data_IF_401304521517
#
_entry.id   IF_401304521517
#
_cell.length_a   1.000
_cell.length_b   1.000
_cell.length_c   1.000
_cell.angle_alpha   90.00
_cell.angle_beta   90.00
_cell.angle_gamma   90.00
#
_symmetry.space_group_name_H-M   'P 1'
#
loop_
_entity.id
_entity.type
_entity.pdbx_description
1 polymer ?
#
# COMPACT_ATOMS: atom_id res chain seq x y z
N UNK A 1 -21.13 11.78 15.37
CA UNK A 1 -21.80 13.11 15.08
C UNK A 1 -21.69 13.49 14.00
N UNK A 2 -22.90 14.37 13.55
CA UNK A 2 -23.08 14.99 12.14
C UNK A 2 -22.24 16.21 12.61
N UNK A 3 -21.18 16.41 11.38
CA UNK A 3 -20.20 17.01 11.40
C UNK A 3 -19.15 17.83 9.79
N UNK A 4 -19.36 19.11 9.41
CA UNK A 4 -18.32 19.28 8.52
C UNK A 4 -17.35 19.78 9.03
N UNK A 5 -16.19 19.28 8.56
CA UNK A 5 -14.40 20.02 9.04
C UNK A 5 -14.10 20.41 7.42
N UNK A 6 -13.05 21.36 7.30
CA UNK A 6 -12.10 21.59 6.84
C UNK A 6 -10.78 21.43 7.02
N UNK A 7 -9.85 21.65 6.32
CA UNK A 7 -8.62 21.38 6.02
C UNK A 7 -8.28 22.92 5.44
N UNK A 8 -7.00 23.24 5.99
CA UNK A 8 -6.32 24.20 5.34
C UNK A 8 -4.73 24.25 5.99
N UNK A 9 -4.09 23.88 4.53
CA UNK A 9 -2.69 22.81 5.39
C UNK A 9 -1.75 24.34 4.38
N UNK A 10 -0.14 24.82 4.74
CA UNK A 10 0.57 25.21 4.04
C UNK A 10 1.91 24.48 4.42
N UNK A 11 2.50 24.19 3.44
CA UNK A 11 4.04 23.39 4.05
C UNK A 11 5.08 24.03 2.94
N UNK A 12 6.01 24.61 3.38
CA UNK A 12 7.05 24.63 2.84
C UNK A 12 9.10 23.87 3.34
N UNK A 13 9.31 23.47 2.38
CA UNK A 13 10.64 22.79 2.44
C UNK A 13 11.47 23.42 1.80
N UNK A 14 13.05 23.62 2.46
CA UNK A 14 14.36 23.77 1.89
C UNK A 14 15.37 22.57 2.07
N UNK A 15 15.73 22.18 1.24
CA UNK A 15 16.88 21.40 1.61
C UNK A 15 18.60 21.37 0.46
N UNK A 16 19.79 21.59 1.50
CA UNK A 16 21.00 21.96 1.05
C UNK A 16 21.01 20.55 0.16
N UNK A 17 20.48 18.95 -0.12
CA UNK A 17 20.55 18.67 -0.96
C UNK A 17 20.11 18.59 -2.07
N UNK A 18 19.64 17.21 -2.85
CA UNK A 18 18.76 17.47 -4.63
C UNK A 18 17.72 17.03 -4.24
N UNK A 19 17.31 16.53 -2.98
CA UNK A 19 15.85 16.22 -2.82
C UNK A 19 15.22 16.48 -1.50
N UNK A 20 14.45 16.92 -1.25
CA UNK A 20 13.44 16.80 0.16
C UNK A 20 13.96 15.64 1.30
N UNK A 21 14.15 15.67 2.44
CA UNK A 21 14.51 14.80 2.68
C UNK A 21 13.19 13.63 3.11
N UNK A 22 13.75 12.33 3.16
CA UNK A 22 13.26 11.39 2.88
C UNK A 22 12.03 10.91 3.64
N UNK A 23 11.61 11.14 4.74
CA UNK A 23 10.60 11.13 6.01
C UNK A 23 9.66 12.23 5.66
N UNK A 24 10.36 13.40 5.34
CA UNK A 24 9.07 14.47 4.81
C UNK A 24 8.39 13.80 3.32
N UNK A 25 8.79 13.36 2.35
CA UNK A 25 8.29 12.99 1.43
C UNK A 25 7.69 11.42 1.52
N UNK A 26 8.01 10.65 2.11
CA UNK A 26 7.76 9.36 2.43
C UNK A 26 5.93 9.59 3.65
N UNK A 27 4.98 8.36 2.94
CA UNK A 27 4.39 7.67 4.03
C UNK A 27 3.04 9.51 3.81
N UNK A 28 3.02 10.45 2.95
CA UNK A 28 2.50 11.43 3.02
C UNK A 28 1.36 11.75 1.99
N UNK A 29 0.95 10.38 1.41
CA UNK A 29 0.12 10.16 0.46
C UNK A 29 0.31 11.12 -1.00
N UNK A 30 1.52 10.74 -1.29
CA UNK A 30 2.18 11.51 -2.32
C UNK A 30 1.91 13.18 -2.81
N UNK A 31 1.76 13.85 -1.43
CA UNK A 31 1.39 15.43 -1.34
C UNK A 31 3.10 16.24 -1.50
N UNK A 32 3.44 15.90 -1.04
CA UNK A 32 5.20 16.23 -0.78
C UNK A 32 6.13 16.49 -2.08
N UNK A 33 6.42 17.28 -2.84
CA UNK A 33 7.61 16.92 -4.13
C UNK A 33 8.89 16.57 -3.47
N UNK A 34 9.51 15.80 -4.64
CA UNK A 34 10.55 15.11 -4.30
C UNK A 34 11.73 16.72 -3.98
N UNK A 35 11.49 17.36 -5.05
CA UNK A 35 12.25 18.86 -5.13
C UNK A 35 12.72 19.52 -3.82
N UNK A 36 14.12 19.39 -3.74
CA UNK A 36 14.65 20.13 -2.81
C UNK A 36 14.22 21.18 -1.68
N UNK A 37 13.61 22.27 -2.47
CA UNK A 37 12.75 23.48 -2.54
C UNK A 37 11.15 23.24 -3.07
N UNK A 38 10.72 23.34 -2.12
CA UNK A 38 9.07 22.81 -2.58
C UNK A 38 8.18 23.41 -1.67
N UNK A 39 7.09 23.53 -1.82
CA UNK A 39 5.62 24.17 -1.00
C UNK A 39 4.40 23.72 -1.40
N UNK A 40 3.51 23.60 -0.46
CA UNK A 40 2.20 23.62 -1.26
C UNK A 40 1.21 24.10 -0.31
N UNK A 41 0.05 24.35 -0.60
CA UNK A 41 -1.33 24.76 -0.23
C UNK A 41 -2.49 23.56 -0.63
N UNK A 42 -2.94 23.09 0.85
CA UNK A 42 -3.77 22.37 0.46
C UNK A 42 -5.30 22.67 1.09
N UNK A 43 -7.00 23.11 0.76
CA UNK A 43 -7.84 23.08 1.10
C UNK A 43 -9.06 21.96 1.05
N UNK A 44 -9.08 21.55 2.08
CA UNK A 44 -10.75 20.64 1.65
C UNK A 44 -11.59 20.49 2.57
N UNK A 45 -12.69 20.05 2.27
CA UNK A 45 -14.35 20.36 2.98
C UNK A 45 -14.77 18.51 2.94
N UNK A 46 -14.92 18.32 4.49
CA UNK A 46 -15.49 16.86 4.03
C UNK A 46 -17.03 17.10 4.85
N UNK A 47 -17.65 15.81 4.87
CA UNK A 47 -19.02 16.28 5.51
C UNK A 47 -19.37 14.59 5.93
N UNK A 48 -19.86 14.69 7.05
CA UNK A 48 -20.59 13.12 7.58
C UNK A 48 -21.77 13.60 8.41
N UNK A 49 -23.03 12.61 8.21
CA UNK A 49 -24.22 12.61 8.28
C UNK A 49 -24.59 11.60 8.63
N UNK A 50 -25.61 10.89 9.76
CA UNK A 50 -26.22 9.94 10.27
C UNK A 50 -27.46 9.96 10.35
N UNK A 51 -28.04 9.24 9.13
CA UNK A 51 -29.25 9.28 8.86
C UNK A 51 -30.46 7.89 9.37
N UNK A 52 -31.36 7.88 10.40
CA UNK A 52 -32.13 6.75 10.19
C UNK A 52 -31.54 5.78 11.60
N UNK A 53 -32.07 4.45 11.36
CA UNK A 53 -31.38 3.16 12.16
C UNK A 53 -30.13 2.50 11.45
N UNK A 54 -28.55 3.30 11.88
CA UNK A 54 -27.45 2.69 11.64
C UNK A 54 -27.51 3.05 9.76
N UNK A 55 -27.61 4.20 9.80
CA UNK A 55 -27.08 4.53 8.02
C UNK A 55 -26.45 5.81 8.37
N UNK A 56 -25.20 5.78 7.78
CA UNK A 56 -24.63 7.34 7.70
C UNK A 56 -23.88 7.64 6.20
N UNK A 57 -23.48 8.74 5.57
CA UNK A 57 -23.07 9.15 4.55
C UNK A 57 -22.15 10.13 5.07
N UNK A 58 -20.97 10.37 3.99
CA UNK A 58 -19.88 10.68 4.06
C UNK A 58 -19.35 11.63 2.45
N UNK A 59 -18.82 12.46 2.31
CA UNK A 59 -18.39 13.44 1.02
C UNK A 59 -17.36 14.13 1.53
N UNK A 60 -16.45 14.40 0.65
CA UNK A 60 -15.00 15.15 1.18
C UNK A 60 -14.17 15.29 -0.69
N UNK A 61 -13.86 16.51 -0.49
CA UNK A 61 -13.22 17.07 -1.54
C UNK A 61 -11.79 17.82 -0.93
N UNK A 62 -10.67 17.93 -1.58
CA UNK A 62 -9.42 17.85 -0.83
C UNK A 62 -8.53 18.26 -2.24
N UNK A 63 -8.07 19.47 -2.53
CA UNK A 63 -7.55 20.09 -3.53
C UNK A 63 -5.91 20.56 -2.86
N UNK A 64 -4.97 20.20 -3.53
CA UNK A 64 -3.57 20.80 -3.71
C UNK A 64 -2.84 21.11 -4.85
N UNK A 65 -2.59 22.69 -4.23
CA UNK A 65 -1.40 23.19 -4.93
C UNK A 65 0.02 23.39 -5.17
N UNK A 66 0.91 22.74 -5.76
CA UNK A 66 2.26 22.52 -5.45
C UNK A 66 3.11 23.07 -6.00
N UNK A 67 4.59 23.20 -5.94
CA UNK A 67 5.69 23.66 -6.37
C UNK A 67 6.39 23.76 -6.25
N UNK A 68 7.86 22.99 -7.12
CA UNK A 68 7.60 22.45 -8.41
C UNK A 68 6.83 21.24 -8.66
N UNK A 69 6.10 20.87 -9.20
CA UNK A 69 5.93 19.87 -10.04
C UNK A 69 4.93 19.88 -11.54
N UNK A 70 4.91 18.71 -12.10
CA UNK A 70 4.40 18.17 -13.19
C UNK A 70 2.61 19.22 -13.48
N UNK A 71 2.10 18.88 -12.32
CA UNK A 71 0.52 19.85 -12.08
C UNK A 71 0.86 20.61 -11.28
N UNK A 72 0.90 22.04 -10.99
CA UNK A 72 0.68 22.90 -9.94
C UNK A 72 -0.75 22.51 -8.63
N UNK A 73 -1.57 21.96 -9.43
CA UNK A 73 -3.54 22.01 -8.81
C UNK A 73 -3.43 21.25 -9.25
N UNK A 74 -3.99 20.33 -8.39
CA UNK A 74 -4.85 18.68 -8.10
C UNK A 74 -5.67 18.55 -7.26
N UNK A 75 -6.57 17.57 -7.44
CA UNK A 75 -7.46 16.91 -6.47
C UNK A 75 -7.14 15.72 -6.04
N UNK A 76 -6.67 15.94 -4.35
CA UNK A 76 -5.90 14.86 -4.02
C UNK A 76 -7.35 13.77 -3.60
N UNK A 77 -8.25 14.37 -3.01
CA UNK A 77 -9.15 13.68 -2.45
C UNK A 77 -10.56 13.84 -3.15
N UNK A 78 -11.72 13.07 -3.45
CA UNK A 78 -12.70 13.59 -4.09
C UNK A 78 -13.77 12.01 -3.98
N UNK A 79 -14.69 12.21 -2.91
CA UNK A 79 -15.10 10.96 -2.25
C UNK A 79 -16.58 11.13 -2.22
N UNK A 80 -17.66 9.67 -2.52
CA UNK A 80 -18.50 9.82 -1.56
C UNK A 80 -18.93 8.37 -0.89
N UNK A 81 -19.70 8.15 0.39
CA UNK A 81 -19.46 6.95 1.13
C UNK A 81 -21.10 7.00 1.60
N UNK A 82 -21.26 5.96 1.48
CA UNK A 82 -22.81 4.96 2.28
C UNK A 82 -22.34 3.40 3.10
N UNK A 83 -22.82 4.72 4.12
CA UNK A 83 -22.56 3.41 5.32
C UNK A 83 -23.74 2.57 6.00
N UNK A 84 -24.00 1.02 6.11
CA UNK A 84 -24.69 0.63 6.67
C UNK A 84 -24.21 -0.29 8.18
N UNK A 85 -24.39 0.25 8.94
CA UNK A 85 -23.87 -0.93 10.52
C UNK A 85 -22.57 -0.36 10.42
N UNK A 86 -21.94 -1.99 10.10
CA UNK A 86 -20.30 -1.79 9.77
C UNK A 86 -19.82 -2.06 7.95
N UNK A 87 -20.89 -2.00 7.26
CA UNK A 87 -20.51 -2.11 6.20
C UNK A 87 -20.49 -0.55 5.33
N UNK A 88 -19.34 -0.73 4.45
CA UNK A 88 -19.39 0.76 3.81
C UNK A 88 -19.40 0.66 2.49
N UNK A 89 -19.78 1.30 1.60
CA UNK A 89 -19.70 1.24 0.34
C UNK A 89 -19.00 3.04 -0.30
N UNK A 90 -18.05 3.34 -0.76
CA UNK A 90 -17.08 4.21 -0.67
C UNK A 90 -17.08 4.29 -2.57
N UNK A 91 -17.04 5.35 -2.87
CA UNK A 91 -16.82 6.00 -4.56
C UNK A 91 -15.76 6.74 -4.59
N UNK A 92 -14.52 6.91 -5.31
CA UNK A 92 -13.35 8.09 -5.28
C UNK A 92 -12.64 7.65 -4.82
N UNK A 93 -11.75 9.11 -5.04
CA UNK A 93 -10.18 8.46 -4.61
C UNK A 93 -9.92 9.30 -2.94
N UNK A 94 -10.09 8.12 -2.04
CA UNK A 94 -10.05 8.61 -0.27
C UNK A 94 -8.56 8.06 0.34
N UNK A 95 -7.50 9.03 0.88
CA UNK A 95 -6.66 8.87 1.27
C UNK A 95 -7.06 7.45 2.63
N UNK A 96 -6.29 6.58 2.57
CA UNK A 96 -6.75 5.31 3.47
C UNK A 96 -5.54 5.51 4.50
N UNK A 97 -6.61 5.17 5.30
CA UNK A 97 -5.70 4.92 6.82
C UNK A 97 -5.87 3.85 7.71
N UNK A 98 -6.59 2.67 6.82
CA UNK A 98 -6.51 1.22 7.41
C UNK A 98 -5.68 0.31 8.01
N UNK A 99 -4.19 0.96 7.88
CA UNK A 99 -3.30 -0.30 8.07
C UNK A 99 -3.34 -1.05 9.27
N UNK A 100 -2.85 -2.12 9.39
CA UNK A 100 -3.23 -3.03 11.06
C UNK A 100 -1.84 -2.91 11.74
N UNK A 101 -0.95 -1.52 11.15
CA UNK A 101 -0.06 -0.96 11.88
C UNK A 101 0.19 0.08 12.17
N UNK A 102 0.87 0.90 12.95
CA UNK A 102 0.86 2.37 13.36
C UNK A 102 0.93 3.07 11.94
N UNK A 103 0.43 4.29 11.80
CA UNK A 103 0.07 5.09 10.77
C UNK A 103 1.21 5.90 10.86
N UNK A 104 1.32 6.86 11.71
CA UNK A 104 2.39 7.94 12.15
C UNK A 104 4.44 6.99 12.33
N UNK A 105 3.99 6.46 12.76
CA UNK A 105 4.96 5.58 12.94
C UNK A 105 6.00 4.38 12.52
N UNK A 106 4.71 3.40 12.08
CA UNK A 106 5.44 2.41 10.87
C UNK A 106 5.99 2.77 9.58
N UNK A 107 7.10 2.06 9.16
CA UNK A 107 7.34 2.98 7.79
C UNK A 107 7.04 2.16 6.50
N UNK A 108 5.89 1.75 7.18
CA UNK A 108 4.67 1.75 6.17
C UNK A 108 4.18 -0.15 5.67
N UNK A 109 3.51 0.11 5.56
CA UNK A 109 2.30 -1.53 4.87
C UNK A 109 3.16 -2.00 3.39
N UNK A 110 3.98 -2.96 3.22
CA UNK A 110 4.53 -3.36 2.08
C UNK A 110 3.53 -3.58 0.93
N UNK A 111 2.39 -3.87 1.26
CA UNK A 111 1.01 -3.69 -0.15
C UNK A 111 0.16 -2.43 -0.07
N UNK A 112 0.30 -1.49 0.81
CA UNK A 112 -0.24 -0.74 0.60
C UNK A 112 -0.39 0.06 2.13
N UNK A 113 0.27 1.31 1.29
CA UNK A 113 0.96 2.40 2.88
C UNK A 113 0.30 3.86 2.52
N UNK A 114 0.49 4.58 3.24
CA UNK A 114 0.01 5.99 2.69
C UNK A 114 1.08 6.71 1.97
N UNK A 115 1.89 5.98 1.53
CA UNK A 115 3.46 6.37 0.49
C UNK A 115 2.86 7.42 -0.69
N UNK A 116 1.80 6.70 -1.61
CA UNK A 116 1.46 7.35 -2.96
C UNK A 116 -0.02 7.79 -2.66
N UNK A 117 -0.35 8.63 -3.41
CA UNK A 117 -1.37 9.10 -4.03
C UNK A 117 -2.73 8.21 -3.86
N UNK A 118 -3.59 8.49 -3.64
CA UNK A 118 -5.09 7.54 -3.33
C UNK A 118 -5.30 7.34 -4.89
N UNK A 119 -5.55 6.03 -5.12
CA UNK A 119 -6.15 5.63 -6.50
C UNK A 119 -7.36 5.46 -6.34
N UNK A 120 -8.15 6.31 -7.20
CA UNK A 120 -10.04 6.52 -7.29
C UNK A 120 -10.26 4.57 -7.65
N UNK A 121 -11.22 4.50 -6.71
CA UNK A 121 -12.01 3.14 -6.36
C UNK A 121 -13.26 3.23 -6.60
N UNK A 122 -14.45 1.93 -6.36
CA UNK A 122 -15.59 1.84 -5.94
C UNK A 122 -14.89 0.35 -4.75
N UNK A 123 -15.36 0.87 -3.77
CA UNK A 123 -15.12 -0.29 -2.63
C UNK A 123 -15.80 -0.81 -1.18
N UNK A 124 -16.22 -1.80 -1.74
CA UNK A 124 -17.44 -2.05 -0.37
C UNK A 124 -16.41 -2.50 0.62
N UNK A 125 -16.45 -2.31 1.73
CA UNK A 125 -15.61 -2.78 3.39
C UNK A 125 -15.88 -3.15 4.53
N UNK A 126 -15.74 -3.53 4.96
CA UNK A 126 -16.07 -3.90 6.54
C UNK A 126 -14.98 -2.75 7.32
N UNK A 127 -14.78 -1.86 6.97
CA UNK A 127 -13.24 -0.90 8.13
C UNK A 127 -12.74 -1.23 8.99
N UNK A 128 -14.02 -1.80 10.46
CA UNK A 128 -13.57 -1.72 11.50
C UNK A 128 -13.70 -3.26 12.17
N UNK A 129 -13.15 -3.65 12.69
CA UNK A 129 -13.03 -5.60 13.62
C UNK A 129 -14.41 -5.37 13.89
N UNK A 130 -15.53 -5.89 13.05
CA UNK A 130 -17.07 -6.05 13.72
C UNK A 130 -16.82 -7.68 13.90
N UNK A 131 -17.61 -7.64 15.63
CA UNK A 131 -17.91 -8.70 15.93
C UNK A 131 -18.99 -9.96 15.00
N UNK A 132 -18.07 -11.39 14.97
CA UNK A 132 -18.82 -12.36 14.62
C UNK A 132 -20.00 -12.97 15.26
N UNK A 133 -21.39 -12.94 14.76
CA UNK A 133 -22.38 -13.75 15.74
C UNK A 133 -22.08 -14.67 16.04
N UNK A 134 -22.67 -15.00 17.49
CA UNK A 134 -22.69 -16.48 17.97
C UNK A 134 -20.77 -16.84 18.58
N UNK A 135 -20.27 -15.83 18.32
CA UNK A 135 -18.63 -16.02 19.45
C UNK A 135 -18.62 -15.48 20.42
N UNK A 136 -19.37 -15.16 20.95
CA UNK A 136 -19.95 -14.28 22.15
C UNK A 136 -18.55 -12.76 22.82
N UNK A 137 -18.62 -12.66 21.07
CA UNK A 137 -16.87 -11.23 20.79
C UNK A 137 -15.74 -11.97 20.90
N UNK A 138 -15.53 -13.14 20.78
CA UNK A 138 -13.79 -13.45 21.00
C UNK A 138 -13.58 -13.00 19.42
N UNK A 139 -14.75 -14.01 18.24
CA UNK A 139 -14.08 -13.28 16.83
C UNK A 139 -15.17 -12.51 16.48
N UNK A 140 -13.77 -11.57 15.76
CA UNK A 140 -14.24 -10.43 15.01
C UNK A 140 -13.35 -10.40 13.70
N UNK A 141 -13.96 -9.88 12.60
CA UNK A 141 -13.88 -9.74 11.11
C UNK A 141 -13.65 -8.20 10.53
N UNK A 142 -12.77 -8.11 9.58
CA UNK A 142 -12.58 -6.65 8.76
C UNK A 142 -12.42 -7.43 7.58
N UNK A 143 -12.56 -6.70 6.36
CA UNK A 143 -12.21 -6.77 4.82
C UNK A 143 -12.54 -5.94 4.40
N UNK A 144 -12.11 -6.22 3.01
CA UNK A 144 -12.78 -4.67 1.66
C UNK A 144 -12.47 -5.45 0.68
N UNK A 145 -13.18 -4.86 -0.37
CA UNK A 145 -13.66 -5.42 -2.22
C UNK A 145 -13.33 -4.27 -2.64
N UNK A 146 -12.38 -3.85 -3.61
CA UNK A 146 -12.28 -2.78 -4.40
C UNK A 146 -11.91 -3.00 -6.00
N UNK A 147 -12.23 -1.85 -6.72
CA UNK A 147 -11.78 -2.19 -8.17
C UNK A 147 -11.65 -0.62 -7.99
N UNK A 148 -10.46 -0.17 -8.93
CA UNK A 148 -10.14 1.11 -9.30
C UNK A 148 -9.26 0.95 -10.63
N UNK A 149 -9.24 2.77 -10.93
CA UNK A 149 -8.36 3.24 -12.21
C UNK A 149 -6.95 3.83 -11.49
N UNK A 150 -6.02 3.98 -12.52
CA UNK A 150 -4.67 4.85 -12.85
C UNK A 150 -5.53 5.55 -13.75
N UNK A 151 -5.00 7.26 -13.23
CA UNK A 151 -5.47 8.04 -13.93
C UNK A 151 -3.79 9.05 -13.85
N UNK A 152 -3.06 8.48 -14.01
CA UNK A 152 -1.43 8.85 -14.50
C UNK A 152 -0.98 8.38 -15.65
N UNK A 153 -1.26 8.45 -16.37
CA UNK A 153 -0.97 7.93 -17.93
C UNK A 153 -0.34 9.83 -18.48
N UNK A 154 -0.24 10.52 -18.53
CA UNK A 154 0.60 11.84 -18.80
C UNK A 154 1.64 12.17 -17.46
N UNK A 155 1.53 11.73 -16.61
CA UNK A 155 2.36 11.67 -15.82
C UNK A 155 3.82 10.93 -16.63
N UNK A 156 3.44 9.68 -16.81
CA UNK A 156 4.21 8.16 -17.31
C UNK A 156 4.72 8.80 -18.69
N UNK A 157 4.06 9.68 -19.49
CA UNK A 157 4.21 10.14 -20.61
C UNK A 157 5.52 10.74 -20.46
N UNK A 158 4.94 11.71 -19.51
CA UNK A 158 6.42 13.25 -19.63
C UNK A 158 7.32 12.62 -18.51
N UNK A 159 7.49 11.80 -17.77
CA UNK A 159 8.39 11.34 -16.84
C UNK A 159 9.58 10.31 -18.00
N UNK A 160 8.77 8.94 -18.23
CA UNK A 160 9.44 8.21 -19.30
C UNK A 160 10.32 8.85 -20.39
N UNK A 161 9.56 10.26 -20.93
CA UNK A 161 10.00 10.69 -22.39
C UNK A 161 10.38 9.63 -23.69
N UNK A 162 9.48 8.77 -23.47
CA UNK A 162 9.70 7.45 -24.65
C UNK A 162 10.63 6.69 -24.69
N UNK A 163 11.07 6.52 -23.26
CA UNK A 163 12.24 5.49 -23.23
C UNK A 163 11.85 4.14 -22.33
N UNK A 164 10.46 3.95 -21.81
CA UNK A 164 9.77 2.61 -21.24
C UNK A 164 8.47 2.72 -22.23
N UNK A 165 7.55 1.60 -22.20
CA UNK A 165 6.56 1.17 -22.44
C UNK A 165 5.74 0.89 -21.19
N UNK A 166 4.69 1.51 -21.38
CA UNK A 166 3.48 1.73 -19.97
C UNK A 166 2.02 1.43 -20.58
N UNK A 167 1.44 0.75 -19.43
CA UNK A 167 -0.13 0.27 -19.34
C UNK A 167 -0.81 1.71 -19.30
N UNK A 168 -1.78 2.32 -20.13
CA UNK A 168 -2.24 3.33 -19.68
C UNK A 168 -3.80 3.14 -19.16
N UNK A 169 -4.45 3.61 -18.22
CA UNK A 169 -5.79 3.57 -17.61
C UNK A 169 -5.72 2.28 -17.37
N UNK A 170 -4.57 1.26 -16.32
CA UNK A 170 -4.96 0.41 -15.75
C UNK A 170 -5.84 0.70 -14.23
N UNK A 171 -6.53 -0.89 -14.70
CA UNK A 171 -7.55 -0.85 -13.87
C UNK A 171 -6.84 -1.79 -12.47
N UNK A 172 -7.32 -1.38 -11.21
CA UNK A 172 -6.58 -2.26 -9.71
C UNK A 172 -8.11 -2.85 -9.04
N UNK A 173 -7.20 -4.50 -8.75
CA UNK A 173 -8.88 -4.90 -7.56
C UNK A 173 -7.65 -4.96 -6.15
N UNK A 174 -8.73 -5.09 -5.52
CA UNK A 174 -7.65 -5.53 -4.17
C UNK A 174 -9.28 -6.09 -3.65
N UNK A 175 -8.69 -7.05 -2.45
CA UNK A 175 -9.49 -7.56 -1.52
C UNK A 175 -8.57 -7.81 0.07
N UNK A 176 -8.98 -7.66 0.59
CA UNK A 176 -8.42 -7.91 2.04
C UNK A 176 -9.35 -9.05 2.82
N UNK A 177 -8.59 -9.63 3.96
CA UNK A 177 -9.76 -10.08 4.95
C UNK A 177 -9.04 -10.39 6.43
N UNK A 178 -9.15 -10.44 7.25
CA UNK A 178 -8.66 -9.83 8.55
C UNK A 178 -9.86 -10.70 10.00
N UNK A 179 -9.05 -11.58 10.57
CA UNK A 179 -9.84 -12.41 11.47
C UNK A 179 -8.74 -12.01 13.22
N UNK A 180 -9.19 -11.24 13.89
CA UNK A 180 -8.94 -10.96 15.31
C UNK A 180 -9.76 -11.79 16.12
N UNK A 181 -8.94 -12.50 17.14
CA UNK A 181 -9.36 -13.40 18.61
C UNK A 181 -9.04 -12.18 19.57
N UNK A 182 -9.71 -11.84 20.23
CA UNK A 182 -10.13 -11.01 21.36
C UNK A 182 -11.05 -11.09 22.65
N UNK A 183 -10.70 -11.12 23.59
CA UNK A 183 -11.15 -11.11 24.85
C UNK A 183 -12.45 -9.62 24.76
N UNK A 184 -13.70 -10.10 24.50
CA UNK A 184 -13.90 -8.36 24.76
C UNK A 184 -13.91 -8.12 26.09
N UNK A 185 -14.15 -8.86 26.97
CA UNK A 185 -14.25 -8.55 28.51
C UNK A 185 -13.07 -7.57 29.07
N UNK A 186 -11.78 -7.76 28.28
CA UNK A 186 -10.60 -7.89 28.48
C UNK A 186 -10.19 -8.64 29.89
N UNK A 187 -10.33 -9.95 30.19
CA UNK A 187 -9.77 -10.74 31.14
C UNK A 187 -8.68 -11.45 31.04
N UNK A 188 -8.75 -11.71 29.78
CA UNK A 188 -7.56 -12.03 29.17
C UNK A 188 -6.93 -11.26 27.96
N UNK A 189 -5.55 -10.81 28.42
CA UNK A 189 -4.68 -9.72 28.10
C UNK A 189 -4.58 -10.01 26.92
N UNK A 190 -4.15 -11.20 26.21
CA UNK A 190 -3.43 -11.64 24.58
C UNK A 190 -4.78 -11.23 24.08
N UNK A 191 -4.27 -11.12 22.46
CA UNK A 191 -5.44 -10.92 21.40
C UNK A 191 -4.28 -11.61 20.12
N UNK A 192 -4.95 -12.04 19.18
CA UNK A 192 -3.75 -12.22 17.86
C UNK A 192 -4.74 -11.95 16.68
N UNK A 193 -4.28 -11.36 15.14
CA UNK A 193 -4.60 -11.02 14.13
C UNK A 193 -4.12 -11.74 13.44
N UNK A 194 -4.86 -12.65 12.02
CA UNK A 194 -4.32 -13.01 11.01
C UNK A 194 -4.69 -12.54 9.84
N UNK A 195 -4.23 -12.30 8.82
CA UNK A 195 -5.11 -11.72 7.76
C UNK A 195 -4.39 -12.08 6.09
N UNK A 196 -4.85 -11.51 5.09
CA UNK A 196 -4.79 -11.25 4.14
C UNK A 196 -4.99 -10.25 3.44
N UNK A 197 -3.84 -9.83 2.56
CA UNK A 197 -4.17 -8.38 1.26
C UNK A 197 -4.12 -9.48 0.06
N UNK A 198 -4.82 -8.94 -1.06
CA UNK A 198 -4.69 -9.52 -2.38
C UNK A 198 -4.92 -7.95 -3.42
N UNK A 199 -3.74 -7.95 -4.18
CA UNK A 199 -3.89 -6.52 -5.10
C UNK A 199 -3.38 -7.27 -6.88
N UNK A 200 -4.00 -6.56 -7.61
CA UNK A 200 -3.62 -7.12 -8.86
C UNK A 200 -3.86 -5.34 -9.84
N UNK A 201 -2.79 -5.24 -10.46
CA UNK A 201 -2.90 -4.66 -11.80
C UNK A 201 -3.21 -5.68 -13.38
N UNK A 202 -4.38 -4.68 -13.90
CA UNK A 202 -5.19 -5.79 -15.14
C UNK A 202 -5.86 -4.75 -16.11
N UNK A 203 -6.05 -5.03 -17.23
CA UNK A 203 -6.54 -4.31 -18.36
C UNK A 203 -5.71 -3.01 -18.68
N UNK A 204 -6.27 -2.23 -19.18
CA UNK A 204 -5.67 -0.66 -19.29
C UNK A 204 -5.28 -1.00 -21.05
N UNK A 205 -4.29 -0.29 -21.85
CA UNK A 205 -3.49 -0.41 -22.95
C UNK A 205 -2.46 -0.24 -23.15
N UNK A 206 -1.50 -0.99 -23.82
CA UNK A 206 -0.29 -0.88 -23.63
C UNK A 206 0.00 0.30 -24.70
N UNK A 207 1.40 1.00 -24.21
CA UNK A 207 1.89 2.50 -25.29
C UNK A 207 2.62 1.59 -26.16
N UNK A 208 3.13 0.84 -26.28
CA UNK A 208 3.65 -0.08 -27.57
C UNK A 208 2.10 -0.51 -28.12
N UNK A 209 2.11 -0.21 -29.08
CA UNK A 209 0.83 -0.52 -29.98
C UNK A 209 0.85 -2.29 -30.45
N UNK A 210 2.23 -2.92 -30.81
CA UNK A 210 2.33 -4.20 -30.91
C UNK A 210 1.41 -4.97 -29.75
N UNK A 211 1.47 -4.69 -28.58
CA UNK A 211 1.13 -5.00 -26.74
C UNK A 211 -0.33 -4.55 -27.11
N UNK A 212 -0.66 -3.25 -27.45
CA UNK A 212 -2.18 -3.15 -27.58
C UNK A 212 -3.15 -3.14 -26.29
N UNK A 213 -4.07 -3.51 -26.77
CA UNK A 213 -5.21 -3.40 -25.19
C UNK A 213 -4.98 -4.84 -24.29
N UNK A 214 -5.32 -5.02 -22.96
CA UNK A 214 -4.69 -5.42 -22.49
C UNK A 214 -6.27 -6.37 -21.99
N UNK A 215 -6.57 -7.66 -21.41
CA UNK A 215 -8.08 -8.14 -21.37
C UNK A 215 -8.62 -7.48 -20.40
N UNK A 216 -9.68 -6.67 -20.60
CA UNK A 216 -10.66 -6.19 -20.19
C UNK A 216 -11.82 -6.42 -19.51
N UNK A 217 -12.41 -7.72 -19.66
CA UNK A 217 -13.54 -8.20 -19.71
C UNK A 217 -14.44 -8.68 -18.65
N UNK A 218 -15.31 -8.76 -18.45
CA UNK A 218 -16.30 -9.25 -16.80
C UNK A 218 -15.62 -10.84 -16.67
N UNK A 219 -15.23 -11.25 -17.41
CA UNK A 219 -15.01 -13.05 -17.33
C UNK A 219 -12.99 -12.71 -17.31
N UNK A 220 -12.35 -11.19 -17.25
CA UNK A 220 -10.85 -11.07 -17.17
C UNK A 220 -10.96 -10.92 -15.74
N UNK A 221 -12.31 -10.08 -15.53
CA UNK A 221 -11.97 -9.31 -14.07
C UNK A 221 -12.00 -10.82 -13.01
N UNK A 222 -13.12 -12.08 -13.35
CA UNK A 222 -13.04 -12.88 -12.68
C UNK A 222 -11.78 -13.65 -12.65
N UNK A 223 -11.15 -14.12 -13.62
CA UNK A 223 -9.53 -14.40 -13.39
C UNK A 223 -8.95 -13.46 -12.79
N UNK A 224 -8.76 -12.24 -12.63
CA UNK A 224 -8.06 -11.58 -11.63
C UNK A 224 -8.35 -11.77 -10.30
N UNK A 225 -9.70 -11.55 -9.91
CA UNK A 225 -10.22 -12.09 -8.70
C UNK A 225 -9.54 -13.03 -7.97
N UNK A 226 -10.07 -14.00 -9.24
CA UNK A 226 -9.11 -15.65 -8.66
C UNK A 226 -8.01 -16.22 -8.42
N UNK A 227 -6.90 -15.03 -8.85
CA UNK A 227 -6.06 -15.52 -9.44
C UNK A 227 -5.37 -16.72 -10.20
N UNK A 228 -6.69 -16.59 -11.21
CA UNK A 228 -6.13 -17.56 -12.24
C UNK A 228 -5.45 -17.06 -13.89
N UNK A 229 -4.99 -17.93 -14.72
CA UNK A 229 -4.23 -17.87 -16.11
C UNK A 229 -5.06 -16.92 -16.85
N UNK A 230 -4.86 -16.08 -17.52
CA UNK A 230 -5.19 -15.40 -18.82
C UNK A 230 -5.64 -16.03 -20.08
N UNK A 231 -6.90 -15.81 -20.65
CA UNK A 231 -7.16 -16.02 -21.86
C UNK A 231 -6.52 -16.36 -23.23
N UNK A 232 -6.72 -16.81 -24.07
CA UNK A 232 -6.09 -16.35 -25.27
C UNK A 232 -6.09 -15.25 -26.07
N UNK A 233 -6.80 -14.12 -25.60
CA UNK A 233 -6.74 -12.34 -25.72
C UNK A 233 -5.41 -12.09 -24.98
N UNK A 234 -5.28 -13.16 -24.06
CA UNK A 234 -3.73 -12.12 -23.23
C UNK A 234 -2.16 -12.56 -23.85
N UNK A 235 -1.12 -11.95 -23.13
CA UNK A 235 -0.02 -12.00 -23.22
C UNK A 235 0.33 -13.35 -23.06
N UNK A 236 1.87 -13.74 -23.44
CA UNK A 236 1.53 -15.32 -23.07
C UNK A 236 2.56 -15.70 -21.89
N UNK A 237 2.74 -14.61 -21.81
CA UNK A 237 3.10 -14.86 -19.48
C UNK A 237 2.11 -14.75 -18.88
N UNK A 238 1.21 -13.99 -19.58
CA UNK A 238 -0.53 -14.04 -18.24
C UNK A 238 -1.41 -15.62 -19.24
N UNK A 239 -1.16 -15.99 -19.82
CA UNK A 239 -1.79 -17.14 -20.30
C UNK A 239 -1.10 -17.75 -19.42
N UNK A 240 0.36 -18.37 -18.94
CA UNK A 240 0.96 -19.46 -18.48
C UNK A 240 1.08 -18.96 -17.27
N UNK A 241 0.78 -18.13 -16.40
CA UNK A 241 0.99 -17.74 -15.10
C UNK A 241 -0.63 -17.19 -14.43
N UNK A 242 -0.75 -16.07 -14.33
CA UNK A 242 -1.88 -15.37 -13.75
C UNK A 242 -1.80 -14.44 -14.68
N UNK A 243 -3.39 -14.06 -15.08
CA UNK A 243 -3.78 -12.35 -15.72
C UNK A 243 -3.36 -10.88 -14.97
N UNK A 244 -2.47 -10.69 -15.27
CA UNK A 244 -2.25 -9.25 -14.67
C UNK A 244 -0.79 -10.08 -13.51
N UNK A 245 -0.64 -8.61 -12.93
CA UNK A 245 0.32 -8.29 -11.73
C UNK A 245 -0.43 -8.52 -10.63
N UNK A 246 0.06 -9.47 -9.81
CA UNK A 246 -0.21 -9.97 -8.13
C UNK A 246 0.75 -9.50 -7.76
N UNK A 247 0.09 -8.82 -6.26
CA UNK A 247 0.96 -9.28 -4.77
C UNK A 247 0.12 -8.97 -3.71
N UNK A 248 0.37 -9.41 -2.62
CA UNK A 248 -0.05 -9.42 -1.55
C UNK A 248 0.65 -9.86 0.03
N UNK A 249 -0.39 -9.70 0.94
CA UNK A 249 0.11 -10.24 1.91
C UNK A 249 -0.03 -11.60 3.05
N UNK A 250 0.45 -12.21 3.71
CA UNK A 250 -0.17 -13.01 4.81
C UNK A 250 0.60 -11.94 6.23
N UNK A 251 -0.84 -11.20 6.72
CA UNK A 251 -0.43 -10.59 7.73
C UNK A 251 -0.59 -11.24 9.32
N UNK A 252 0.28 -11.14 9.97
CA UNK A 252 0.27 -11.65 11.83
C UNK A 252 0.45 -10.62 12.61
N UNK A 253 -0.23 -10.48 13.72
CA UNK A 253 -0.02 -9.59 14.83
C UNK A 253 -0.74 -10.32 15.76
N UNK A 254 0.50 -10.21 16.90
CA UNK A 254 0.11 -10.40 18.41
C UNK A 254 -0.11 -8.92 19.15
N UNK A 255 -1.04 -8.91 19.77
CA UNK A 255 -1.44 -7.95 21.12
C UNK A 255 -1.25 -8.67 22.96
N UNK A 256 -0.56 -7.88 23.26
CA UNK A 256 -0.59 -7.96 24.83
C UNK A 256 -1.08 -6.58 25.62
N UNK A 257 -1.95 -6.75 25.97
CA UNK A 257 -2.70 -5.41 26.76
C UNK A 257 -2.55 -5.12 28.32
N UNK A 258 -1.98 -4.66 28.75
CA UNK A 258 -1.88 -4.18 30.33
C UNK A 258 -2.68 -2.49 30.71
N UNK A 259 -2.72 -2.63 32.03
CA UNK A 259 -3.78 -1.63 32.38
C UNK A 259 -2.80 -0.20 31.59
N UNK A 260 -1.34 -0.10 32.35
CA UNK A 260 -0.44 0.90 31.66
C UNK A 260 0.08 0.72 30.39
N UNK A 261 0.68 -0.56 29.70
CA UNK A 261 1.37 -0.46 28.85
C UNK A 261 0.73 -1.82 27.67
N UNK A 262 0.77 -1.76 26.34
CA UNK A 262 0.53 -2.54 25.51
C UNK A 262 1.65 -3.22 24.86
N UNK A 263 2.14 -4.07 24.28
CA UNK A 263 2.89 -4.98 23.22
C UNK A 263 2.40 -4.87 22.35
N UNK A 264 2.58 -5.19 20.87
CA UNK A 264 2.20 -5.87 20.13
C UNK A 264 3.83 -5.95 18.84
N UNK A 265 3.89 -7.38 18.41
CA UNK A 265 4.80 -7.92 17.88
C UNK A 265 3.88 -8.14 16.34
N UNK A 266 4.28 -8.06 15.01
CA UNK A 266 3.88 -8.30 13.79
C UNK A 266 4.48 -8.89 12.53
N UNK A 267 4.47 -9.59 11.76
CA UNK A 267 5.19 -9.82 10.18
C UNK A 267 3.74 -9.39 9.46
N UNK A 268 4.52 -9.15 8.40
CA UNK A 268 3.58 -8.89 6.84
C UNK A 268 4.55 -9.89 6.22
N UNK A 269 4.33 -11.08 5.59
CA UNK A 269 4.56 -11.74 4.22
C UNK A 269 4.28 -11.47 3.22
N UNK A 270 5.37 -11.05 2.28
CA UNK A 270 4.68 -10.21 1.11
C UNK A 270 5.07 -11.26 0.19
N UNK A 271 4.05 -11.67 -1.04
CA UNK A 271 4.04 -12.55 -1.87
C UNK A 271 3.89 -11.79 -3.12
N UNK A 272 4.48 -11.86 -4.52
CA UNK A 272 4.03 -11.76 -5.86
C UNK A 272 3.32 -12.75 -6.45
N UNK A 273 4.22 -13.75 -6.89
CA UNK A 273 3.14 -15.41 -6.95
C UNK A 273 3.13 -16.66 -6.12
N UNK A 274 2.93 -17.69 -6.59
CA UNK A 274 2.58 -18.79 -5.21
C UNK A 274 4.14 -18.75 -4.72
N UNK A 275 5.28 -18.88 -5.39
CA UNK A 275 6.40 -19.09 -4.67
C UNK A 275 6.41 -18.26 -3.56
N UNK A 276 6.31 -16.99 -3.23
CA UNK A 276 6.03 -16.20 -2.13
C UNK A 276 4.99 -16.49 -1.41
N UNK A 277 4.15 -16.92 -1.98
CA UNK A 277 2.55 -17.27 -1.42
C UNK A 277 2.87 -19.16 -0.65
N UNK A 278 3.28 -19.75 -0.93
CA UNK A 278 4.02 -21.00 -0.52
C UNK A 278 5.36 -20.78 1.13
N UNK A 279 5.91 -19.59 0.77
CA UNK A 279 6.98 -19.62 1.69
C UNK A 279 8.59 -20.01 0.96
N UNK A 280 8.79 -19.97 0.03
CA UNK A 280 9.74 -20.33 -0.85
C UNK A 280 10.50 -18.80 -0.66
N UNK A 281 10.31 -18.00 -0.49
CA UNK A 281 10.65 -16.46 -0.62
C UNK A 281 11.79 -16.40 1.40
N UNK A 282 10.96 -16.99 2.08
CA UNK A 282 11.81 -17.75 3.57
C UNK A 282 11.19 -16.34 4.17
N UNK A 283 12.15 -15.58 5.05
CA UNK A 283 11.94 -14.39 6.09
C UNK A 283 11.69 -13.30 5.42
N UNK A 284 11.86 -12.89 4.40
CA UNK A 284 11.26 -11.69 3.28
C UNK A 284 9.89 -11.25 3.82
N UNK A 285 9.72 -10.18 4.04
CA UNK A 285 8.65 -9.01 4.68
C UNK A 285 9.12 -7.98 5.54
N UNK A 286 7.97 -7.53 6.52
CA UNK A 286 8.15 -6.66 7.30
C UNK A 286 8.07 -7.47 9.18
N UNK A 287 8.86 -6.99 9.96
CA UNK A 287 8.99 -7.56 11.21
C UNK A 287 9.06 -6.75 12.22
N UNK A 288 8.10 -6.26 13.22
CA UNK A 288 7.85 -5.35 13.69
C UNK A 288 7.55 -5.36 15.22
N UNK A 289 7.93 -4.81 16.08
CA UNK A 289 7.16 -4.30 17.40
C UNK A 289 6.88 -3.13 17.87
N UNK A 290 6.11 -3.03 18.75
CA UNK A 290 5.23 -1.41 18.98
C UNK A 290 4.91 -1.65 20.42
N UNK A 291 5.60 -0.43 20.97
CA UNK A 291 4.97 -0.11 22.80
C UNK A 291 4.55 0.66 22.97
N UNK A 292 3.48 0.79 23.71
CA UNK A 292 2.27 2.15 24.08
C UNK A 292 2.45 2.04 25.05
N UNK A 293 2.63 3.14 25.77
CA UNK A 293 2.82 3.76 27.08
C UNK A 293 1.96 5.02 27.64
N UNK A 294 0.53 4.46 27.87
CA UNK A 294 -0.74 5.64 27.76
C UNK A 294 -0.08 6.55 29.05
N UNK A 295 0.54 6.14 29.92
CA UNK A 295 0.80 6.52 31.26
C UNK A 295 1.88 7.48 31.26
N UNK A 296 3.24 7.91 30.07
CA UNK A 296 3.92 8.56 29.90
C UNK A 296 4.28 9.25 29.14
N UNK A 297 3.81 10.55 29.34
CA UNK A 297 3.77 11.42 28.00
C UNK A 297 4.57 11.93 27.85
N UNK A 298 5.95 11.64 27.59
CA UNK A 298 6.79 11.90 27.21
C UNK A 298 7.51 11.03 25.98
N UNK A 299 6.90 9.49 26.49
CA UNK A 299 7.60 8.74 25.80
C UNK A 299 6.04 7.59 25.49
N UNK A 300 5.35 8.22 24.64
CA UNK A 300 3.71 7.24 24.18
C UNK A 300 3.87 6.09 23.37
N UNK A 301 4.69 6.21 22.66
CA UNK A 301 4.84 5.11 21.77
C UNK A 301 6.12 4.76 21.35
N UNK A 302 6.73 3.72 21.04
CA UNK A 302 8.14 3.25 20.50
C UNK A 302 7.30 1.99 19.28
N UNK A 303 8.40 2.47 18.19
CA UNK A 303 8.00 1.79 17.00
C UNK A 303 9.05 0.99 16.51
N UNK A 304 10.08 -0.40 16.68
CA UNK A 304 11.11 -0.98 16.06
C UNK A 304 10.65 -1.85 14.76
N UNK A 305 11.39 -1.94 13.39
CA UNK A 305 10.76 -2.76 12.34
C UNK A 305 12.19 -3.22 11.77
N UNK A 306 11.62 -4.60 10.80
CA UNK A 306 12.67 -4.48 10.11
C UNK A 306 12.10 -5.32 8.77
N UNK A 307 12.55 -4.71 7.43
CA UNK A 307 12.28 -4.68 6.04
C UNK A 307 13.32 -5.73 5.87
N UNK A 308 13.16 -6.56 5.08
CA UNK A 308 13.67 -7.56 4.23
C UNK A 308 13.37 -7.72 3.14
N UNK A 309 13.88 -8.12 1.73
CA UNK A 309 13.24 -8.34 0.69
C UNK A 309 14.14 -8.70 -0.41
N UNK A 310 15.24 -9.60 0.43
CA UNK A 310 16.55 -10.26 -0.30
C UNK A 310 16.41 -11.38 -0.72
N UNK A 311 15.51 -12.16 -0.61
CA UNK A 311 15.28 -13.70 -1.04
C UNK A 311 14.88 -13.37 -1.99
N UNK A 312 13.47 -13.36 -2.19
CA UNK A 312 12.70 -13.01 -3.29
C UNK A 312 12.70 -14.22 -4.43
N UNK A 313 12.19 -15.32 -3.39
CA UNK A 313 12.20 -17.04 -3.73
C UNK A 313 13.39 -17.47 -4.50
N UNK A 314 14.74 -16.75 -3.86
CA UNK A 314 15.88 -17.00 -4.88
C UNK A 314 16.34 -16.48 -6.33
N UNK A 315 17.63 -16.53 -6.46
CA UNK A 315 18.02 -16.18 -7.96
C UNK A 315 17.45 -16.38 -9.20
N UNK A 316 17.13 -17.44 -9.63
CA UNK A 316 16.22 -18.64 -10.32
C UNK A 316 15.21 -18.74 -10.10
N UNK A 317 14.52 -18.74 -11.16
CA UNK A 317 13.40 -19.63 -11.74
C UNK A 317 13.09 -21.33 -11.45
N UNK A 318 12.12 -21.56 -10.73
CA UNK A 318 12.25 -22.89 -10.95
C UNK A 318 11.08 -23.35 -11.42
N UNK A 319 10.93 -24.50 -12.09
CA UNK A 319 9.37 -25.44 -12.53
C UNK A 319 8.86 -25.94 -11.12
N UNK A 320 8.09 -25.55 -10.94
CA UNK A 320 6.72 -26.06 -9.65
C UNK A 320 5.89 -26.84 -10.29
N UNK A 321 5.45 -26.55 -11.67
CA UNK A 321 4.20 -27.24 -12.25
C UNK A 321 4.61 -27.53 -13.98
N UNK A 322 4.14 -28.76 -14.77
CA UNK A 322 4.37 -28.59 -15.75
C UNK A 322 2.99 -27.70 -16.52
N UNK A 323 2.96 -27.02 -17.31
CA UNK A 323 2.10 -26.44 -18.28
C UNK A 323 1.45 -27.00 -19.22
N UNK A 324 0.68 -26.77 -19.55
CA UNK A 324 0.54 -27.41 -21.17
C UNK A 324 1.16 -26.84 -22.56
N UNK A 325 0.81 -25.22 -22.11
CA UNK A 325 1.41 -24.21 -23.00
C UNK A 325 3.30 -23.85 -23.30
N UNK A 326 3.69 -24.15 -22.00
CA UNK A 326 5.18 -23.48 -21.53
C UNK A 326 5.67 -24.70 -21.13
N UNK A 327 6.78 -25.07 -21.13
CA UNK A 327 7.55 -25.83 -20.82
C UNK A 327 9.20 -24.91 -20.09
N UNK A 328 9.00 -24.26 -19.17
CA UNK A 328 10.20 -23.22 -19.06
C UNK A 328 10.32 -23.44 -17.03
N UNK A 329 11.06 -22.55 -16.90
CA UNK A 329 11.49 -22.18 -15.45
C UNK A 329 9.93 -21.39 -15.03
N UNK A 330 9.38 -21.86 -14.18
CA UNK A 330 8.28 -20.91 -13.15
C UNK A 330 7.88 -20.91 -12.08
N UNK A 331 8.05 -19.77 -11.20
CA UNK A 331 8.14 -19.96 -10.07
C UNK A 331 9.43 -19.33 -9.79
N UNK A 332 9.80 -18.34 -8.73
CA UNK A 332 10.93 -18.37 -7.91
C UNK A 332 11.92 -16.80 -9.02
N UNK A 333 12.51 -16.28 -8.59
CA UNK A 333 13.51 -15.12 -9.03
C UNK A 333 12.62 -14.04 -8.99
N UNK A 334 11.80 -13.74 -8.41
CA UNK A 334 10.91 -12.53 -7.76
C UNK A 334 11.61 -11.27 -8.01
N UNK A 335 11.46 -10.50 -8.25
CA UNK A 335 11.36 -8.93 -8.90
C UNK A 335 10.38 -8.47 -8.11
N UNK A 336 10.35 -7.84 -6.51
CA UNK A 336 9.53 -7.49 -5.70
C UNK A 336 9.02 -5.85 -6.22
N UNK A 337 7.59 -5.23 -6.51
CA UNK A 337 7.23 -4.26 -6.96
C UNK A 337 7.17 -4.21 -8.84
N UNK A 338 8.17 -4.83 -9.33
CA UNK A 338 8.03 -5.06 -10.50
C UNK A 338 7.30 -6.21 -11.39
N UNK A 339 6.96 -5.54 -12.84
CA UNK A 339 6.27 -6.53 -13.21
C UNK A 339 6.61 -6.16 -14.64
N UNK A 340 6.89 -7.97 -16.00
CA UNK A 340 7.18 -7.38 -17.11
C UNK A 340 6.29 -6.56 -18.13
N UNK A 341 4.58 -7.17 -17.47
CA UNK A 341 3.72 -5.87 -18.53
C UNK A 341 3.40 -5.08 -17.72
N UNK A 342 3.13 -4.84 -16.63
CA UNK A 342 2.83 -3.73 -15.96
C UNK A 342 4.10 -2.96 -15.32
N UNK A 343 5.43 -2.30 -16.09
CA UNK A 343 6.43 -1.77 -16.02
C UNK A 343 6.04 -0.80 -14.26
N UNK A 344 5.34 -0.08 -14.18
CA UNK A 344 5.17 0.61 -13.12
C UNK A 344 5.50 0.14 -11.99
N UNK A 345 4.88 -1.17 -12.02
CA UNK A 345 4.63 -2.01 -11.09
C UNK A 345 3.73 -1.74 -10.01
N UNK A 346 3.97 -1.74 -8.84
CA UNK A 346 3.30 -1.62 -7.30
C UNK A 346 3.20 0.36 -7.37
N UNK A 347 3.40 1.30 -8.22
CA UNK A 347 3.40 2.29 -8.23
C UNK A 347 2.30 3.46 -8.95
N UNK A 348 1.81 4.48 -8.05
CA UNK A 348 0.86 5.23 -8.95
C UNK A 348 1.48 7.01 -8.82
N UNK A 349 1.69 7.19 -9.81
CA UNK A 349 2.24 8.60 -9.59
C UNK A 349 3.33 8.97 -9.64
N UNK A 350 4.34 7.55 -9.63
CA UNK A 350 5.75 7.21 -9.80
C UNK A 350 6.31 7.17 -8.33
N UNK A 351 5.35 6.84 -7.38
CA UNK A 351 5.43 6.56 -6.02
C UNK A 351 4.82 5.29 -5.37
N UNK A 352 5.50 4.89 -4.69
CA UNK A 352 5.24 3.23 -4.29
C UNK A 352 4.39 3.07 -3.58
N UNK A 353 3.18 2.39 -3.57
CA UNK A 353 1.75 1.86 -2.93
C UNK A 353 1.96 1.45 -1.83
N UNK A 354 2.99 0.41 -1.94
CA UNK A 354 3.70 0.13 -0.37
C UNK A 354 4.70 0.89 0.50
N UNK A 355 5.39 -0.33 1.06
CA UNK A 355 6.71 0.64 1.92
C UNK A 355 7.26 1.43 0.94
N UNK A 356 7.89 2.50 1.51
CA UNK A 356 8.63 3.58 1.08
C UNK A 356 9.87 3.30 1.27
N UNK A 357 10.77 2.04 1.72
CA UNK A 357 11.57 1.86 1.81
C UNK A 357 12.45 0.79 0.78
N UNK A 358 11.28 0.18 -0.38
CA UNK A 358 12.10 -0.19 -1.66
C UNK A 358 11.53 1.22 -2.12
N UNK A 359 12.61 1.52 -2.78
CA UNK A 359 12.76 3.51 -3.41
C UNK A 359 11.84 3.33 -4.69
N UNK A 360 10.96 4.03 -4.58
CA UNK A 360 9.88 4.92 -5.71
C UNK A 360 10.54 5.34 -6.85
N UNK A 361 9.89 5.02 -8.20
CA UNK A 361 10.71 5.38 -9.58
C UNK A 361 10.46 7.05 -9.48
N UNK A 362 10.04 7.48 -8.32
CA UNK A 362 10.31 8.94 -9.05
C UNK A 362 11.43 9.25 -8.44
N UNK A 363 12.32 8.91 -8.00
CA UNK A 363 13.98 8.82 -7.57
C UNK A 363 14.56 8.45 -8.88
N UNK A 364 14.29 8.16 -9.53
CA UNK A 364 15.01 7.87 -10.99
C UNK A 364 15.14 8.87 -11.78
N UNK A 365 16.36 9.76 -11.80
CA UNK A 365 16.94 10.42 -12.51
C UNK A 365 16.92 10.27 -14.54
N UNK A 366 16.76 9.25 -14.59
CA UNK A 366 16.98 8.59 -16.20
C UNK A 366 15.92 8.77 -17.05
N UNK A 367 14.60 8.58 -16.26
CA UNK A 367 13.30 8.69 -16.71
C UNK A 367 12.66 7.31 -16.95
N UNK A 368 13.31 6.25 -16.07
CA UNK A 368 13.19 5.52 -16.10
C UNK A 368 11.89 5.03 -14.65
N UNK A 369 10.84 4.32 -15.01
CA UNK A 369 9.38 4.05 -14.25
C UNK A 369 9.05 2.81 -13.74
N UNK A 370 10.03 2.43 -13.24
CA UNK A 370 10.43 0.59 -12.52
C UNK A 370 11.09 1.27 -11.56
N UNK A 371 11.01 -0.01 -10.40
CA UNK A 371 11.46 0.07 -9.40
C UNK A 371 12.95 -0.42 -9.75
N UNK A 372 14.39 0.17 -8.73
CA UNK A 372 15.21 0.11 -9.41
C UNK A 372 16.07 -0.84 -8.23
N UNK A 373 15.83 -0.84 -6.60
CA UNK A 373 16.24 -0.91 -5.51
C UNK A 373 15.30 -1.70 -4.83
N UNK A 374 15.12 -3.14 -5.39
CA UNK A 374 13.85 -3.84 -4.67
C UNK A 374 14.44 -4.77 -3.58
N UNK A 375 15.65 -5.35 -3.52
CA UNK A 375 16.42 -6.04 -2.55
C UNK A 375 17.42 -5.22 -1.21
N UNK A 376 16.50 -5.02 -0.21
CA UNK A 376 16.84 -4.07 0.84
C UNK A 376 16.86 -4.66 1.88
N UNK A 377 17.77 -4.21 2.92
CA UNK A 377 17.36 -4.55 4.70
C UNK A 377 17.33 -3.02 4.93
N UNK A 378 16.70 -3.12 5.74
CA UNK A 378 16.22 -2.13 6.70
C UNK A 378 15.83 -2.03 8.16
N UNK A 379 16.28 -0.99 9.10
CA UNK A 379 15.95 -1.49 10.45
C UNK A 379 14.98 0.14 10.18
N UNK A 380 14.59 0.36 11.16
CA UNK A 380 13.05 1.25 11.71
C UNK A 380 13.20 1.39 12.68
N UNK A 381 13.10 2.43 13.64
CA UNK A 381 13.15 3.40 14.68
C UNK A 381 12.09 4.25 15.08
N UNK A 382 10.96 4.39 15.47
CA UNK A 382 10.53 5.49 15.70
C UNK A 382 9.55 5.55 17.32
N UNK A 383 9.84 6.52 17.45
CA UNK A 383 8.70 7.11 18.53
C UNK A 383 7.91 8.40 18.48
N UNK A 384 7.08 8.16 19.61
CA UNK A 384 6.39 9.81 19.53
C UNK A 384 6.10 9.91 21.16
N UNK A 385 5.80 11.06 20.96
CA UNK A 385 5.48 11.81 22.85
C UNK A 385 5.37 13.39 23.54
N UNK A 386 4.77 13.77 24.21
CA UNK A 386 4.67 15.08 24.32
C UNK A 386 5.94 15.54 25.27
N UNK A 387 6.70 16.54 24.82
CA UNK A 387 7.51 18.03 25.97
C UNK A 387 6.94 18.47 26.75
N UNK A 388 5.79 18.84 26.39
CA UNK A 388 4.75 19.57 27.16
C UNK A 388 3.02 19.79 26.83
N UNK A 389 2.46 20.21 27.43
CA UNK A 389 0.77 20.22 26.77
C UNK A 389 0.66 20.52 25.34
N UNK A 390 1.81 21.51 25.21
CA UNK A 390 1.42 22.20 23.69
C UNK A 390 2.68 21.87 22.68
N UNK A 391 3.51 21.07 23.49
CA UNK A 391 5.06 20.86 22.15
C UNK A 391 4.63 18.93 21.99
N UNK A 392 4.23 18.77 20.99
CA UNK A 392 4.45 17.21 20.72
C UNK A 392 5.97 17.17 19.90
N UNK A 393 6.43 15.65 20.31
CA UNK A 393 7.67 15.36 19.07
C UNK A 393 7.11 13.80 17.90
N UNK A 394 8.05 13.83 17.10
CA UNK A 394 7.78 12.27 16.50
C UNK A 394 9.14 12.22 15.40
N UNK A 395 9.71 10.94 15.77
CA UNK A 395 10.93 10.87 15.79
C UNK A 395 11.09 9.91 14.26
N UNK A 396 11.31 9.35 13.46
CA UNK A 396 11.62 8.82 12.21
C UNK A 396 13.01 8.07 12.24
N UNK A 397 13.57 7.35 12.46
CA UNK A 397 15.18 6.78 11.83
C UNK A 397 15.29 5.68 11.03
N UNK A 398 15.70 5.63 9.92
CA UNK A 398 15.88 4.42 9.40
C UNK A 398 17.55 3.99 8.51
N UNK A 399 17.62 2.73 9.07
CA UNK A 399 19.04 2.67 8.43
C UNK A 399 18.62 1.75 7.47
N UNK A 400 19.15 2.03 6.12
CA UNK A 400 18.79 1.11 4.76
C UNK A 400 20.00 0.25 3.96
N UNK A 401 20.16 -0.63 3.76
CA UNK A 401 21.30 -1.59 3.21
C UNK A 401 20.98 -1.97 1.37
N UNK A 402 20.77 -1.23 0.58
CA UNK A 402 20.49 -1.32 -0.58
C UNK A 402 21.67 -2.94 -1.24
N UNK A 403 20.90 -4.06 -1.38
CA UNK A 403 21.72 -4.98 -1.76
C UNK A 403 22.42 -5.21 -3.57
N UNK A 404 22.90 -4.22 -3.71
CA UNK A 404 23.50 -4.74 -5.84
C UNK A 404 23.55 -5.88 -5.62
N UNK A 405 22.90 -6.67 -7.00
CA UNK A 405 23.25 -7.40 -7.72
C UNK A 405 24.74 -7.35 -7.80
N UNK A 406 25.70 -8.30 -7.39
CA UNK A 406 26.65 -8.63 -7.98
C UNK A 406 26.40 -9.54 -9.27
N UNK A 407 26.04 -8.86 -10.04
CA UNK A 407 26.55 -9.48 -12.03
C UNK A 407 27.41 -10.57 -11.59
N UNK A 408 27.41 -11.86 -11.53
CA UNK A 408 28.22 -12.88 -11.92
C UNK A 408 28.39 -12.75 -13.10
N UNK A 409 29.49 -12.31 -13.41
CA UNK A 409 29.64 -12.30 -15.29
C UNK A 409 29.91 -13.64 -14.87
#
# INVERSE_FOLDING_TARGET
EDATSYKAEVFGSASSGSTTPFWMVSNRYGVVPLDANNGYLNAGVFHQQHFGKGFRWSAGLDIVAVVPRYRNVYIQQIYAELGYKSMLLSVGSKENRHSLWDHSLSSGDMVLSSNARPIPEIKLSMPEFTVVPLTKGWMQVKGDFAVGKSFDTKYLENFSNGKQTYIKNVLWHHKSFYVRIKDTQNKFPLSGIIGVQHWAQWGGTSSNPRIGVQPHSLKDFIRVVCGSEGGDNATLSDQVNVLGNHFGSYDFKLEYTMPNWKLAAYHQHYFEDKSGMIFVNGTDGLWGAQLDLPRLPWLKKVVTEYLVTRNQSGPFHFIIFDHDKYQGPGGGGDDYYNNIEYITGSSYFGQGIGSPLLTSPQYNTNGDIDFKNTRVRAWHLAFEGDLSPMVSYLSLIHISEPTRHSLIS
#
